data_IF_579760472638
#
_entry.id   IF_579760472638
#
_cell.length_a   1.000
_cell.length_b   1.000
_cell.length_c   1.000
_cell.angle_alpha   90.00
_cell.angle_beta   90.00
_cell.angle_gamma   90.00
#
_symmetry.space_group_name_H-M   'P 1'
#
loop_
_entity.id
_entity.type
_entity.pdbx_description
1 polymer ?
#
# COMPACT_ATOMS: atom_id res chain seq x y z
N UNK A 1 -28.88 -4.21 32.89
CA UNK A 1 -27.47 -3.69 32.13
C UNK A 1 -27.43 -4.95 31.80
N UNK A 2 -26.94 -5.85 32.84
CA UNK A 2 -26.10 -7.15 32.65
C UNK A 2 -27.04 -8.26 31.46
N UNK A 3 -28.13 -8.43 31.18
CA UNK A 3 -28.73 -9.16 30.97
C UNK A 3 -28.67 -8.93 29.23
N UNK A 4 -28.86 -7.46 29.06
CA UNK A 4 -28.79 -7.07 27.84
C UNK A 4 -27.43 -7.29 26.98
N UNK A 5 -26.35 -6.72 27.78
CA UNK A 5 -24.57 -7.02 27.29
C UNK A 5 -25.14 -8.49 27.39
N UNK A 6 -25.10 -9.41 27.79
CA UNK A 6 -25.10 -10.84 27.70
C UNK A 6 -25.55 -11.48 26.58
N UNK A 7 -27.04 -10.30 25.93
CA UNK A 7 -28.04 -10.98 25.12
C UNK A 7 -26.61 -10.39 23.69
N UNK A 8 -26.33 -9.10 24.07
CA UNK A 8 -25.21 -8.93 22.96
C UNK A 8 -24.33 -9.36 22.52
N UNK A 9 -23.51 -10.10 23.51
CA UNK A 9 -22.00 -10.68 23.27
C UNK A 9 -23.37 -12.48 22.31
N UNK A 10 -24.57 -13.27 22.91
CA UNK A 10 -24.51 -14.06 22.10
C UNK A 10 -25.18 -13.97 20.97
N UNK A 11 -25.27 -12.83 20.33
CA UNK A 11 -25.93 -12.43 19.09
C UNK A 11 -24.38 -12.16 17.90
N UNK A 12 -23.41 -11.48 19.22
CA UNK A 12 -22.37 -11.27 18.39
C UNK A 12 -21.69 -12.46 17.74
N UNK A 13 -20.97 -13.11 18.69
CA UNK A 13 -21.14 -15.08 18.78
C UNK A 13 -22.06 -15.49 17.55
N UNK A 14 -22.86 -15.49 17.44
CA UNK A 14 -23.62 -15.84 16.65
C UNK A 14 -23.82 -15.38 15.04
N UNK A 15 -23.68 -14.17 15.16
CA UNK A 15 -23.30 -13.67 14.29
C UNK A 15 -21.84 -14.08 13.60
N UNK A 16 -20.34 -14.07 14.66
CA UNK A 16 -19.38 -15.11 14.00
C UNK A 16 -19.41 -16.18 13.41
N UNK A 17 -20.10 -17.16 14.25
CA UNK A 17 -20.14 -18.57 14.04
C UNK A 17 -20.66 -18.91 12.11
N UNK A 18 -21.74 -17.79 12.20
CA UNK A 18 -22.63 -17.75 10.80
C UNK A 18 -21.26 -17.04 10.00
N UNK A 19 -20.50 -16.16 10.22
CA UNK A 19 -19.26 -15.67 9.08
C UNK A 19 -18.65 -17.05 9.10
N UNK A 20 -18.35 -17.79 9.87
CA UNK A 20 -17.45 -19.00 9.32
C UNK A 20 -17.67 -20.48 9.05
N UNK A 21 -19.46 -20.05 8.77
CA UNK A 21 -19.91 -20.81 7.71
C UNK A 21 -19.95 -20.56 6.77
N UNK A 22 -19.73 -18.64 6.16
CA UNK A 22 -19.42 -18.56 4.79
C UNK A 22 -18.32 -18.84 4.11
N UNK A 23 -17.41 -19.04 5.04
CA UNK A 23 -16.06 -19.58 4.01
C UNK A 23 -16.09 -20.42 3.44
N UNK A 24 -16.03 -20.46 2.08
CA UNK A 24 -16.30 -21.52 1.15
C UNK A 24 -15.46 -22.94 1.56
N UNK A 25 -16.32 -23.96 1.28
CA UNK A 25 -15.12 -25.13 1.71
C UNK A 25 -15.92 -26.46 0.57
N UNK A 26 -14.99 -27.06 -0.23
CA UNK A 26 -13.61 -26.30 -0.86
C UNK A 26 -13.36 -25.26 -1.28
N UNK A 27 -12.37 -24.58 -1.09
CA UNK A 27 -12.23 -22.91 -1.85
C UNK A 27 -12.71 -23.20 -3.32
N UNK A 28 -13.03 -22.35 -4.09
CA UNK A 28 -13.39 -22.36 -5.12
C UNK A 28 -11.80 -22.22 -6.31
N UNK A 29 -10.99 -21.00 -5.46
CA UNK A 29 -10.08 -20.93 -5.77
C UNK A 29 -8.81 -20.88 -4.65
N UNK A 30 -7.76 -22.06 -4.94
CA UNK A 30 -6.51 -22.20 -3.95
C UNK A 30 -5.74 -21.37 -3.31
N UNK A 31 -5.57 -19.79 -4.30
CA UNK A 31 -4.44 -18.72 -3.85
C UNK A 31 -5.63 -18.03 -3.30
N UNK A 32 -6.98 -18.38 -2.44
CA UNK A 32 -7.99 -17.34 -1.43
C UNK A 32 -7.43 -18.66 -0.46
N UNK A 33 -6.84 -19.50 -0.18
CA UNK A 33 -6.17 -20.27 1.05
C UNK A 33 -5.90 -19.27 2.54
N UNK A 34 -4.91 -18.42 1.88
CA UNK A 34 -4.16 -17.77 3.16
C UNK A 34 -5.44 -16.68 3.96
N UNK A 35 -6.45 -16.27 2.61
CA UNK A 35 -7.40 -15.01 3.48
C UNK A 35 -8.49 -16.03 3.88
N UNK A 36 -9.33 -17.13 3.63
CA UNK A 36 -9.51 -18.01 4.07
C UNK A 36 -9.43 -18.57 5.81
N UNK A 37 -8.11 -19.09 5.75
CA UNK A 37 -7.17 -19.23 6.99
C UNK A 37 -7.46 -18.21 8.30
N UNK A 38 -6.86 -16.78 7.51
CA UNK A 38 -7.34 -15.59 8.42
C UNK A 38 -8.64 -15.06 8.95
N UNK A 39 -9.51 -15.95 8.09
CA UNK A 39 -10.44 -14.94 8.98
C UNK A 39 -10.96 -15.66 9.09
N UNK A 40 -10.79 -17.29 9.24
CA UNK A 40 -11.54 -18.11 10.28
C UNK A 40 -10.74 -18.04 11.81
N UNK A 41 -8.92 -17.99 11.46
CA UNK A 41 -8.77 -17.79 13.11
C UNK A 41 -8.96 -16.07 13.25
N UNK A 42 -9.08 -15.03 12.83
CA UNK A 42 -10.00 -13.63 13.40
C UNK A 42 -11.31 -13.71 14.10
N UNK A 43 -12.10 -14.75 13.31
CA UNK A 43 -13.31 -14.59 13.90
C UNK A 43 -13.18 -15.59 15.12
N UNK A 44 -12.71 -16.68 14.97
CA UNK A 44 -12.40 -17.80 15.78
C UNK A 44 -11.65 -17.13 17.70
N UNK A 45 -10.98 -16.51 17.39
CA UNK A 45 -10.19 -15.15 18.40
C UNK A 45 -11.45 -14.34 18.92
N UNK A 46 -12.05 -13.79 18.66
CA UNK A 46 -13.41 -12.64 18.51
C UNK A 46 -14.57 -13.64 19.65
N UNK A 47 -14.61 -15.20 18.54
CA UNK A 47 -15.38 -16.35 19.67
C UNK A 47 -15.33 -15.96 20.77
N UNK A 48 -14.11 -16.65 20.48
CA UNK A 48 -13.17 -16.98 22.24
C UNK A 48 -13.40 -15.73 23.36
N UNK A 49 -12.93 -14.60 22.96
CA UNK A 49 -12.84 -13.44 23.72
C UNK A 49 -14.17 -12.92 24.26
N UNK A 50 -15.41 -12.81 23.31
CA UNK A 50 -16.90 -12.85 23.89
C UNK A 50 -16.98 -13.61 24.83
N UNK A 51 -16.35 -15.08 24.58
CA UNK A 51 -17.02 -16.22 25.46
C UNK A 51 -16.32 -15.93 27.03
N UNK A 52 -15.22 -15.32 27.05
CA UNK A 52 -14.38 -15.04 28.15
C UNK A 52 -15.11 -13.36 28.71
N UNK A 53 -15.74 -12.67 28.05
CA UNK A 53 -16.27 -11.22 28.58
C UNK A 53 -17.99 -11.79 29.21
N UNK A 54 -18.45 -12.92 28.67
CA UNK A 54 -20.13 -13.64 28.91
C UNK A 54 -19.67 -14.10 30.29
N UNK A 55 -18.14 -14.97 30.44
CA UNK A 55 -18.00 -15.43 31.94
C UNK A 55 -17.73 -14.39 32.78
N UNK A 56 -17.08 -12.73 32.27
CA UNK A 56 -16.54 -11.81 33.31
C UNK A 56 -18.25 -11.04 34.07
N UNK A 57 -18.73 -11.27 32.51
CA UNK A 57 -20.52 -10.39 32.92
C UNK A 57 -21.11 -11.27 34.39
N UNK A 58 -21.22 -13.06 34.03
CA UNK A 58 -21.99 -13.73 35.21
C UNK A 58 -20.89 -13.26 36.59
N UNK A 59 -19.73 -13.76 36.72
CA UNK A 59 -18.98 -13.20 37.83
C UNK A 59 -19.05 -12.09 38.25
N UNK A 60 -19.41 -10.97 37.51
CA UNK A 60 -18.73 -9.53 38.21
C UNK A 60 -20.18 -9.06 39.03
N UNK A 61 -19.85 -8.72 40.46
CA UNK A 61 -20.73 -8.19 41.42
C UNK A 61 -20.74 -6.77 40.94
N UNK A 62 -19.97 -6.00 40.99
CA UNK A 62 -19.86 -4.50 40.07
C UNK A 62 -20.57 -4.08 38.87
N UNK A 63 -21.55 -3.01 39.01
CA UNK A 63 -22.39 -2.44 37.96
C UNK A 63 -21.25 -1.77 36.91
N UNK A 64 -19.99 -1.81 37.07
CA UNK A 64 -18.86 -0.97 36.11
C UNK A 64 -18.63 -2.05 35.07
N UNK A 65 -20.13 -2.02 33.76
CA UNK A 65 -19.28 -2.95 32.54
C UNK A 65 -18.69 -1.88 31.31
N UNK A 66 -17.88 -0.60 31.94
CA UNK A 66 -17.12 -0.23 30.64
C UNK A 66 -16.13 -0.75 29.62
N UNK A 67 -15.32 -1.81 30.37
CA UNK A 67 -14.07 -2.52 30.00
C UNK A 67 -14.81 -3.54 29.25
N UNK A 68 -16.17 -4.33 29.64
CA UNK A 68 -16.89 -5.02 28.88
C UNK A 68 -17.04 -4.57 27.66
N UNK A 69 -17.88 -3.29 27.47
CA UNK A 69 -18.48 -2.77 26.90
C UNK A 69 -17.14 -2.70 25.71
N UNK A 70 -16.39 -2.14 26.07
CA UNK A 70 -14.94 -1.64 24.54
C UNK A 70 -14.48 -2.84 24.26
N UNK A 71 -14.40 -4.32 25.07
CA UNK A 71 -14.51 -5.51 24.22
C UNK A 71 -15.41 -5.92 23.27
N UNK A 72 -16.55 -6.14 23.67
CA UNK A 72 -18.05 -6.14 23.17
C UNK A 72 -17.53 -5.21 21.35
N UNK A 73 -17.24 -3.79 21.67
CA UNK A 73 -17.30 -3.23 20.69
C UNK A 73 -16.22 -3.28 19.33
N UNK A 74 -14.78 -3.89 20.29
CA UNK A 74 -13.79 -4.24 19.31
C UNK A 74 -14.17 -5.51 18.55
N UNK A 75 -15.03 -6.29 19.36
CA UNK A 75 -15.11 -7.30 18.52
C UNK A 75 -16.12 -7.43 17.18
N UNK A 76 -16.93 -7.09 17.81
CA UNK A 76 -18.22 -6.51 16.72
C UNK A 76 -17.73 -5.56 15.36
N UNK A 77 -16.84 -4.41 15.69
CA UNK A 77 -15.69 -3.88 14.82
C UNK A 77 -14.91 -5.28 13.69
N UNK A 78 -13.95 -5.54 14.59
CA UNK A 78 -13.51 -7.06 14.09
C UNK A 78 -13.93 -8.12 12.88
N UNK A 79 -15.32 -8.57 13.80
CA UNK A 79 -16.36 -9.28 12.51
C UNK A 79 -16.66 -8.36 11.51
N UNK A 80 -17.10 -7.36 11.48
CA UNK A 80 -17.85 -5.93 10.45
C UNK A 80 -16.31 -6.02 9.47
N UNK A 81 -15.22 -5.88 9.90
CA UNK A 81 -14.07 -5.86 9.18
C UNK A 81 -13.94 -6.92 8.09
N UNK A 82 -14.25 -7.81 9.16
CA UNK A 82 -13.59 -9.74 8.18
C UNK A 82 -14.88 -9.74 7.34
N UNK A 83 -16.37 -9.87 7.68
CA UNK A 83 -17.43 -9.67 6.65
C UNK A 83 -17.38 -8.96 5.41
N UNK A 84 -16.49 -7.15 5.56
CA UNK A 84 -16.48 -6.80 4.58
C UNK A 84 -15.80 -6.72 3.71
N UNK A 85 -14.00 -7.10 4.31
CA UNK A 85 -12.81 -7.35 3.81
C UNK A 85 -12.58 -8.86 3.23
N UNK A 86 -13.05 -9.93 4.07
CA UNK A 86 -12.83 -11.07 4.06
C UNK A 86 -13.60 -12.25 3.77
N UNK A 87 -14.87 -11.85 3.90
CA UNK A 87 -16.17 -13.13 3.63
C UNK A 87 -16.38 -12.87 2.14
N UNK A 88 -16.35 -11.10 1.93
CA UNK A 88 -16.78 -10.92 0.46
C UNK A 88 -16.44 -10.91 0.00
N UNK A 89 -15.28 -11.12 -0.47
CA UNK A 89 -13.72 -10.72 -1.42
C UNK A 89 -13.85 -13.12 -1.80
N UNK A 90 -13.99 -13.51 -0.68
CA UNK A 90 -14.21 -14.70 -0.99
C UNK A 90 -15.58 -15.78 -1.41
N UNK A 91 -16.78 -14.92 -1.07
CA UNK A 91 -17.92 -15.08 -1.92
C UNK A 91 -18.13 -14.78 -3.06
N UNK A 92 -17.47 -13.30 -3.39
CA UNK A 92 -17.51 -12.80 -4.78
C UNK A 92 -16.93 -12.39 -5.25
N UNK A 93 -15.87 -13.31 -6.03
CA UNK A 93 -14.85 -12.99 -7.20
C UNK A 93 -15.56 -13.58 -8.38
N UNK A 94 -15.65 -12.75 -9.43
CA UNK A 94 -15.56 -12.93 -10.50
C UNK A 94 -14.95 -14.30 -11.31
N UNK A 95 -15.44 -15.15 -11.38
CA UNK A 95 -14.55 -15.86 -12.97
C UNK A 95 -13.43 -15.47 -13.40
N UNK A 96 -14.19 -14.28 -14.35
CA UNK A 96 -13.05 -13.73 -15.18
C UNK A 96 -11.32 -12.54 -14.89
N UNK A 97 -11.96 -12.53 -13.34
CA UNK A 97 -10.62 -11.92 -12.84
C UNK A 97 -9.79 -12.79 -11.76
N UNK A 98 -10.27 -14.04 -11.83
CA UNK A 98 -9.42 -15.10 -11.22
C UNK A 98 -7.54 -14.61 -11.24
N UNK A 99 -7.34 -14.55 -12.43
CA UNK A 99 -5.85 -14.30 -13.21
C UNK A 99 -5.26 -13.28 -12.58
N UNK A 100 -5.58 -12.85 -11.33
CA UNK A 100 -5.18 -11.07 -10.46
C UNK A 100 -4.81 -12.15 -9.07
N UNK A 101 -5.41 -12.88 -8.80
CA UNK A 101 -4.81 -13.80 -7.67
C UNK A 101 -3.59 -14.25 -8.48
N UNK A 102 -3.68 -15.01 -9.29
CA UNK A 102 -2.29 -15.75 -10.29
C UNK A 102 -1.19 -14.88 -10.45
N UNK A 103 -1.80 -13.66 -11.38
CA UNK A 103 -0.80 -12.18 -11.17
C UNK A 103 -0.07 -12.11 -9.94
N UNK A 104 -0.56 -11.85 -8.95
CA UNK A 104 0.04 -11.37 -7.47
C UNK A 104 0.95 -12.59 -6.80
N UNK A 105 0.64 -13.85 -7.29
CA UNK A 105 1.16 -15.20 -6.82
C UNK A 105 3.07 -14.98 -7.33
N UNK A 106 2.25 -14.76 -8.97
CA UNK A 106 3.65 -14.96 -9.80
C UNK A 106 4.22 -13.43 -9.60
N UNK A 107 4.04 -12.31 -9.06
CA UNK A 107 5.00 -11.39 -8.81
C UNK A 107 5.61 -11.36 -7.45
N UNK A 108 4.71 -12.23 -6.50
CA UNK A 108 5.37 -12.72 -5.13
C UNK A 108 6.73 -13.29 -5.65
N UNK A 109 6.96 -14.62 -6.23
CA UNK A 109 7.95 -15.06 -7.00
C UNK A 109 9.21 -14.29 -7.56
N UNK A 110 8.60 -13.46 -8.54
CA UNK A 110 9.66 -12.65 -9.36
C UNK A 110 10.13 -11.76 -8.44
N UNK A 111 9.90 -11.08 -7.02
CA UNK A 111 10.59 -10.03 -6.48
C UNK A 111 10.53 -10.62 -4.98
N UNK A 112 10.44 -12.26 -5.04
CA UNK A 112 11.24 -12.42 -3.89
C UNK A 112 10.47 -12.40 -2.53
N UNK A 113 8.88 -11.98 -2.39
CA UNK A 113 8.28 -11.05 -1.77
C UNK A 113 7.79 -12.33 0.09
N UNK A 114 8.67 -11.95 0.84
CA UNK A 114 8.92 -12.46 2.35
C UNK A 114 7.76 -12.53 2.88
N UNK A 115 6.37 -12.53 2.33
CA UNK A 115 5.06 -12.37 3.36
C UNK A 115 3.97 -12.97 2.74
N UNK A 116 2.98 -13.55 3.26
CA UNK A 116 2.71 -14.62 2.36
C UNK A 116 1.12 -13.53 1.67
N UNK A 117 1.07 -14.56 0.18
CA UNK A 117 0.09 -13.68 -0.71
C UNK A 117 -1.00 -12.85 -0.42
N UNK A 118 -1.28 -11.63 -1.00
CA UNK A 118 -2.80 -11.29 -0.25
C UNK A 118 -3.52 -11.56 -1.26
N UNK A 119 -5.02 -11.86 -1.16
CA UNK A 119 -5.77 -11.90 -1.99
C UNK A 119 -5.48 -10.72 -2.82
N UNK A 120 -6.41 -10.28 -4.06
CA UNK A 120 -6.89 -9.54 -4.82
C UNK A 120 -8.76 -9.92 -5.29
N UNK A 121 -9.22 -8.58 -4.50
CA UNK A 121 -10.51 -8.14 -4.78
C UNK A 121 -10.98 -7.48 -5.92
N UNK A 122 -11.77 -7.57 -6.58
CA UNK A 122 -12.78 -6.43 -7.43
C UNK A 122 -13.47 -5.86 -7.26
N UNK A 123 -13.63 -5.34 -6.28
CA UNK A 123 -15.25 -4.27 -5.49
C UNK A 123 -14.67 -3.26 -4.86
N UNK A 124 -13.06 -2.38 -5.26
CA UNK A 124 -13.08 -1.27 -4.32
C UNK A 124 -14.27 -0.73 -5.29
N UNK A 125 -14.62 0.47 -4.17
CA UNK A 125 -15.74 1.68 -4.62
C UNK A 125 -14.61 2.95 -4.28
N UNK A 126 -13.07 2.62 -4.02
CA UNK A 126 -12.13 3.64 -4.22
C UNK A 126 -10.75 3.30 -4.80
N UNK A 127 -9.59 4.02 -5.10
CA UNK A 127 -8.64 3.36 -6.02
C UNK A 127 -8.07 2.30 -5.24
N UNK A 128 -6.85 1.49 -5.77
CA UNK A 128 -6.66 0.72 -5.14
C UNK A 128 -6.15 0.90 -3.74
N UNK A 129 -6.24 0.04 -2.73
CA UNK A 129 -5.76 -0.29 -1.50
C UNK A 129 -5.66 -1.29 -0.57
N UNK A 130 -4.50 -1.65 0.27
CA UNK A 130 -4.40 -2.72 0.81
C UNK A 130 -5.37 -3.02 2.22
N UNK A 131 -5.87 -3.51 2.38
CA UNK A 131 -6.67 -4.29 3.92
C UNK A 131 -5.70 -5.18 4.65
N UNK A 132 -4.92 -4.54 5.79
CA UNK A 132 -4.01 -5.29 6.23
C UNK A 132 -4.36 -6.28 7.69
N UNK A 133 -5.81 -6.00 7.72
CA UNK A 133 -6.57 -6.82 8.41
C UNK A 133 -7.05 -8.38 7.80
N UNK A 134 -7.09 -8.31 6.89
CA UNK A 134 -7.70 -9.62 6.10
C UNK A 134 -6.40 -10.03 5.23
N UNK A 135 -5.22 -9.30 4.73
CA UNK A 135 -4.44 -8.93 3.83
C UNK A 135 -5.38 -9.62 2.34
N UNK A 136 -5.80 -8.34 2.20
CA UNK A 136 -6.95 -8.41 0.67
C UNK A 136 -6.25 -7.00 0.09
N UNK A 137 -5.42 -6.98 -1.88
CA UNK A 137 -5.47 -5.63 -2.53
C UNK A 137 -6.92 -5.37 -2.81
N UNK A 138 -7.28 -4.53 -2.78
CA UNK A 138 -8.88 -4.16 -3.26
C UNK A 138 -8.80 -3.30 -4.39
N UNK A 139 -9.08 -3.55 -5.82
CA UNK A 139 -9.53 -2.71 -6.68
C UNK A 139 -10.31 -2.85 -6.94
N UNK A 140 -10.62 -1.41 -7.82
CA UNK A 140 -11.71 -1.72 -8.71
C UNK A 140 -12.48 -1.99 -9.96
N UNK A 141 -13.51 -2.80 -9.87
CA UNK A 141 -13.97 -3.52 -11.02
C UNK A 141 -13.16 -3.26 -12.12
N UNK A 142 -13.31 -2.80 -12.71
CA UNK A 142 -12.66 -2.22 -14.17
C UNK A 142 -10.88 -2.20 -14.77
N UNK A 143 -10.15 -1.93 -13.16
CA UNK A 143 -9.19 -1.71 -13.54
C UNK A 143 -8.13 -3.09 -13.54
N UNK A 144 -8.66 -3.90 -14.02
CA UNK A 144 -8.05 -5.33 -13.92
C UNK A 144 -8.18 -5.52 -15.43
N UNK A 145 -8.79 -4.48 -16.26
CA UNK A 145 -8.76 -4.89 -17.62
C UNK A 145 -7.69 -3.89 -18.36
N UNK A 146 -6.83 -3.34 -17.43
CA UNK A 146 -5.59 -1.93 -17.83
C UNK A 146 -4.33 -2.54 -17.49
N UNK A 147 -3.55 -2.72 -18.28
CA UNK A 147 -2.38 -3.10 -18.03
C UNK A 147 -1.22 -1.59 -16.93
N UNK A 148 -1.62 -0.78 -17.57
CA UNK A 148 -1.28 0.79 -17.11
C UNK A 148 -1.41 1.13 -16.18
N UNK A 149 -2.46 0.14 -15.03
CA UNK A 149 -2.58 0.84 -13.59
C UNK A 149 -2.05 -0.83 -12.68
N UNK A 150 -1.56 -1.42 -13.37
CA UNK A 150 -1.46 -3.38 -12.56
C UNK A 150 0.15 -2.56 -11.38
N UNK A 151 0.83 -1.84 -12.20
CA UNK A 151 1.87 -1.23 -11.46
C UNK A 151 1.60 -1.08 -9.76
N UNK A 152 0.51 -0.34 -9.71
CA UNK A 152 -0.10 0.02 -8.72
C UNK A 152 0.05 -1.19 -7.28
N UNK A 153 -0.11 -2.28 -7.61
CA UNK A 153 -0.14 -3.66 -6.94
C UNK A 153 1.22 -3.20 -6.52
N UNK A 154 2.52 -2.99 -6.94
CA UNK A 154 3.55 -3.11 -6.18
C UNK A 154 3.76 -2.22 -4.95
N UNK A 155 2.95 -1.11 -5.08
CA UNK A 155 2.48 -0.35 -3.90
C UNK A 155 1.88 -0.51 -3.25
N UNK A 156 0.70 -1.58 -3.10
CA UNK A 156 0.19 -2.01 -2.69
C UNK A 156 0.72 -3.25 -1.39
N UNK A 157 1.63 -3.79 -2.17
CA UNK A 157 2.43 -4.59 -1.58
C UNK A 157 3.57 -3.97 -0.82
N UNK A 158 4.22 -2.55 -0.62
CA UNK A 158 4.85 -1.79 -0.18
C UNK A 158 3.79 -1.94 0.94
N UNK A 159 2.75 -1.23 1.25
CA UNK A 159 2.29 -1.50 2.62
C UNK A 159 1.86 -2.10 3.39
N UNK A 160 2.06 -3.68 2.73
CA UNK A 160 2.12 -5.37 3.55
C UNK A 160 3.88 -5.05 4.15
N UNK A 161 4.80 -4.79 3.44
CA UNK A 161 5.81 -4.85 3.68
C UNK A 161 6.22 -3.73 5.24
N UNK A 162 5.58 -2.59 5.07
CA UNK A 162 6.25 -1.31 5.89
C UNK A 162 4.95 -1.85 7.19
N UNK A 163 3.93 -2.28 7.16
CA UNK A 163 3.07 -3.14 8.32
C UNK A 163 3.74 -4.35 9.26
N UNK A 164 4.28 -4.87 8.39
CA UNK A 164 4.95 -6.26 9.12
C UNK A 164 6.58 -5.95 8.89
N UNK A 165 7.46 -5.15 8.67
CA UNK A 165 8.19 -5.13 9.07
C UNK A 165 9.23 -5.11 10.79
N UNK A 166 8.50 -5.06 11.68
CA UNK A 166 8.54 -4.32 12.91
C UNK A 166 8.49 -6.30 13.45
N UNK A 167 8.02 -7.01 12.50
CA UNK A 167 7.36 -8.50 13.33
C UNK A 167 7.87 -9.62 12.28
N UNK A 168 8.59 -9.48 11.37
CA UNK A 168 9.02 -10.10 10.51
C UNK A 168 10.68 -10.44 10.57
N UNK A 169 11.17 -11.44 11.01
CA UNK A 169 12.35 -11.56 10.85
C UNK A 169 13.20 -11.37 9.57
N UNK A 170 13.02 -11.91 8.73
CA UNK A 170 13.28 -11.57 6.91
C UNK A 170 13.69 -9.76 6.34
N UNK A 171 12.37 -9.14 7.11
CA UNK A 171 12.76 -7.85 6.89
C UNK A 171 13.51 -6.84 8.25
N UNK A 172 14.36 -7.78 9.37
CA UNK A 172 15.14 -7.45 9.98
C UNK A 172 15.78 -5.72 9.47
N UNK A 173 16.75 -6.35 8.27
CA UNK A 173 17.62 -5.43 7.90
C UNK A 173 16.83 -4.43 7.39
N UNK A 174 15.93 -4.56 6.71
CA UNK A 174 14.52 -3.27 6.35
C UNK A 174 14.13 -2.53 7.10
N UNK A 175 13.66 -2.86 8.09
CA UNK A 175 13.25 -2.78 9.83
C UNK A 175 14.67 -1.73 10.42
N UNK A 176 16.13 -1.65 10.40
CA UNK A 176 16.93 -1.55 10.92
C UNK A 176 17.50 -0.21 10.18
N UNK A 177 17.39 -0.30 8.65
CA UNK A 177 17.37 1.35 7.93
C UNK A 177 16.01 2.33 8.15
N UNK A 178 15.16 1.73 8.18
CA UNK A 178 13.70 2.18 8.26
C UNK A 178 13.94 3.14 9.60
N UNK A 179 14.73 2.32 11.07
CA UNK A 179 14.77 2.84 12.29
C UNK A 179 15.87 4.10 11.87
N UNK A 180 16.92 4.25 10.91
CA UNK A 180 17.82 5.08 10.96
C UNK A 180 17.14 6.51 10.03
N UNK A 181 16.20 5.89 9.37
CA UNK A 181 15.69 7.32 8.51
C UNK A 181 14.98 7.60 9.48
N UNK A 182 14.18 7.22 10.34
CA UNK A 182 13.22 8.30 11.37
C UNK A 182 14.85 8.76 12.29
N UNK A 183 15.67 8.65 12.47
CA UNK A 183 16.47 9.30 13.31
C UNK A 183 16.53 10.21 12.11
N UNK A 184 17.44 10.25 10.79
CA UNK A 184 17.61 11.30 10.09
C UNK A 184 16.63 12.20 10.16
N UNK A 185 15.76 11.94 9.54
CA UNK A 185 13.87 12.92 9.87
C UNK A 185 13.91 13.71 10.82
N UNK A 186 14.27 13.12 11.78
CA UNK A 186 14.20 13.68 13.44
C UNK A 186 15.41 15.03 13.49
N UNK A 187 16.35 14.37 13.44
CA UNK A 187 17.67 14.95 13.51
C UNK A 187 17.65 16.24 12.72
N UNK A 188 16.95 16.23 11.40
CA UNK A 188 16.78 17.22 10.41
C UNK A 188 16.11 18.23 10.95
N UNK A 189 14.52 17.87 11.49
CA UNK A 189 13.65 19.03 11.86
C UNK A 189 13.84 19.38 13.20
N UNK A 190 14.73 18.57 14.21
CA UNK A 190 15.16 19.05 15.41
C UNK A 190 16.44 20.32 14.82
N UNK A 191 16.96 20.37 14.11
CA UNK A 191 17.96 20.95 13.69
C UNK A 191 17.28 22.56 13.20
N UNK A 192 16.54 22.03 12.10
CA UNK A 192 15.76 23.97 12.10
C UNK A 192 14.67 24.09 13.51
N UNK A 193 14.07 23.24 14.11
CA UNK A 193 14.02 23.70 15.37
C UNK A 193 14.67 24.48 16.50
N UNK A 194 15.49 23.93 16.41
CA UNK A 194 17.00 24.65 17.21
C UNK A 194 17.47 26.35 16.46
N UNK A 195 17.30 26.03 15.05
CA UNK A 195 17.46 27.11 14.53
C UNK A 195 16.52 28.51 14.37
N UNK A 196 15.44 28.03 14.05
CA UNK A 196 14.07 29.00 14.37
C UNK A 196 13.88 29.69 15.83
N UNK A 197 14.15 28.84 16.26
CA UNK A 197 14.24 29.15 17.94
C UNK A 197 15.15 30.27 18.80
N UNK A 198 15.81 30.38 17.67
CA UNK A 198 17.45 31.26 17.97
C UNK A 198 16.99 32.09 17.37
N UNK A 199 16.88 32.22 15.83
CA UNK A 199 16.37 33.99 15.09
C UNK A 199 14.89 34.12 16.49
N UNK A 200 14.92 35.25 16.23
CA UNK A 200 13.96 36.27 16.48
C UNK A 200 12.58 36.18 15.66
N UNK A 201 12.67 34.68 15.02
CA UNK A 201 11.39 34.66 13.87
C UNK A 201 9.46 34.47 14.68
N UNK A 202 8.99 34.69 13.84
CA UNK A 202 7.68 34.39 13.96
C UNK A 202 7.36 33.17 15.35
N UNK A 203 6.72 32.62 16.19
CA UNK A 203 6.34 31.49 16.42
C UNK A 203 5.84 30.96 15.30
N UNK A 204 4.86 30.98 14.64
CA UNK A 204 4.35 30.21 13.60
C UNK A 204 5.18 29.66 13.10
N UNK A 205 6.62 29.78 12.51
CA UNK A 205 7.65 29.11 12.07
C UNK A 205 7.84 27.90 13.31
N UNK A 206 7.91 27.90 14.15
CA UNK A 206 7.92 26.47 14.95
C UNK A 206 7.17 25.63 15.29
N UNK A 207 5.78 26.18 15.07
CA UNK A 207 4.67 25.14 14.59
C UNK A 207 4.68 24.36 13.25
N UNK A 208 5.02 25.16 12.19
CA UNK A 208 5.03 24.73 10.79
C UNK A 208 5.80 23.93 10.60
N UNK A 209 7.50 23.67 11.59
CA UNK A 209 8.31 23.16 11.59
C UNK A 209 8.06 21.53 12.15
N UNK A 210 7.21 21.50 13.54
CA UNK A 210 6.64 20.81 14.19
C UNK A 210 5.48 19.83 13.32
N UNK A 211 4.58 20.44 12.66
CA UNK A 211 4.04 20.21 12.01
C UNK A 211 4.36 19.14 10.38
N UNK A 212 5.44 19.41 9.99
CA UNK A 212 6.12 19.28 8.85
C UNK A 212 6.75 17.87 9.24
N UNK A 213 7.29 17.89 10.54
CA UNK A 213 8.03 16.86 10.98
C UNK A 213 7.04 15.42 11.64
N UNK A 214 5.95 15.68 12.10
CA UNK A 214 4.64 15.10 12.42
C UNK A 214 4.51 14.16 10.90
N UNK A 215 4.17 15.29 10.05
CA UNK A 215 3.68 14.60 8.67
C UNK A 215 4.17 13.72 7.91
N UNK A 216 6.00 13.79 8.10
CA UNK A 216 6.74 12.78 7.73
C UNK A 216 6.59 11.65 8.33
N UNK A 217 6.00 11.45 9.65
CA UNK A 217 5.63 9.84 9.79
C UNK A 217 4.49 8.94 9.30
N UNK A 218 4.06 9.97 8.32
CA UNK A 218 3.05 9.32 7.46
C UNK A 218 4.13 9.16 6.22
N UNK A 219 4.08 10.13 5.75
CA UNK A 219 4.45 10.27 4.34
C UNK A 219 6.04 9.70 4.25
N UNK A 220 6.85 9.25 4.87
CA UNK A 220 7.72 8.16 5.07
C UNK A 220 6.82 6.77 4.28
N UNK A 221 6.35 6.30 4.94
CA UNK A 221 5.12 4.83 4.67
C UNK A 221 4.86 4.90 2.84
N UNK A 222 4.40 6.12 2.99
CA UNK A 222 4.03 6.58 1.43
C UNK A 222 5.45 6.53 0.43
N UNK A 223 6.48 6.62 0.90
CA UNK A 223 7.67 6.80 -0.08
C UNK A 223 8.20 5.80 0.04
N UNK A 224 8.12 4.82 1.31
CA UNK A 224 8.51 3.61 0.98
C UNK A 224 7.87 2.46 0.09
N UNK A 225 6.44 2.91 -0.03
CA UNK A 225 5.51 2.35 -0.86
C UNK A 225 5.55 2.27 -2.50
N UNK A 226 6.03 3.50 -2.72
CA UNK A 226 6.63 4.16 -3.89
C UNK A 226 7.85 3.46 -4.17
N UNK A 227 8.78 3.95 -3.95
CA UNK A 227 10.16 3.27 -4.08
C UNK A 227 10.26 1.48 -3.35
N UNK A 228 9.47 1.05 -3.08
CA UNK A 228 9.63 -0.27 -3.18
C UNK A 228 8.99 -0.62 -4.57
N UNK A 229 8.11 -0.17 -5.20
CA UNK A 229 7.29 -0.18 -6.38
C UNK A 229 8.57 -0.18 -7.64
N UNK A 230 9.33 1.25 -7.38
CA UNK A 230 9.87 1.56 -8.12
C UNK A 230 11.52 0.47 -8.38
N UNK A 231 11.49 0.12 -6.98
CA UNK A 231 12.73 -0.85 -7.03
C UNK A 231 12.39 -2.04 -7.21
N UNK A 232 11.49 -2.67 -7.13
CA UNK A 232 11.64 -3.83 -7.61
C UNK A 232 11.17 -4.11 -8.88
N UNK A 233 9.72 -3.21 -9.33
CA UNK A 233 9.00 -3.19 -10.69
C UNK A 233 10.04 -2.24 -11.49
N UNK A 234 10.11 -1.29 -11.55
CA UNK A 234 11.16 -0.55 -12.60
C UNK A 234 9.85 0.77 -12.92
N UNK A 235 10.94 1.58 -13.88
CA UNK A 235 9.98 2.87 -14.36
C UNK A 235 8.75 2.78 -15.10
N UNK A 236 7.89 1.38 -14.95
CA UNK A 236 6.39 1.16 -15.10
C UNK A 236 5.55 1.60 -13.97
N UNK A 237 5.99 1.47 -12.99
CA UNK A 237 5.38 2.08 -11.74
C UNK A 237 5.62 3.74 -11.70
N UNK A 238 6.90 4.35 -12.33
CA UNK A 238 6.47 6.13 -12.48
C UNK A 238 5.91 6.64 -13.22
N UNK A 239 6.02 5.92 -14.45
CA UNK A 239 4.56 6.19 -15.11
C UNK A 239 3.38 6.03 -15.03
N UNK A 240 3.44 5.13 -14.32
CA UNK A 240 1.66 4.78 -13.99
C UNK A 240 1.77 5.83 -12.50
N UNK A 241 1.90 6.12 -11.84
CA UNK A 241 1.71 7.60 -10.92
C UNK A 241 1.89 8.97 -11.40
N UNK A 242 2.70 8.98 -12.89
CA UNK A 242 2.50 10.32 -13.51
C UNK A 242 0.78 10.24 -14.23
N UNK A 243 0.44 9.20 -14.68
CA UNK A 243 -0.60 8.69 -15.25
C UNK A 243 -1.67 9.28 -14.43
N UNK A 244 -1.74 8.55 -13.15
CA UNK A 244 -2.77 8.42 -11.94
C UNK A 244 -2.80 10.17 -10.96
N UNK A 245 -1.82 10.66 -11.23
CA UNK A 245 -1.56 11.96 -10.99
C UNK A 245 -2.34 12.97 -11.71
N UNK A 246 -2.19 12.67 -12.91
CA UNK A 246 -2.84 13.38 -14.48
C UNK A 246 -4.30 13.44 -14.56
N UNK A 247 -4.77 12.51 -14.01
CA UNK A 247 -6.46 11.84 -13.40
C UNK A 247 -7.33 12.67 -12.58
N UNK A 248 -6.24 12.20 -11.01
CA UNK A 248 -6.96 12.37 -9.79
C UNK A 248 -6.57 13.54 -9.15
N UNK A 249 -5.24 14.74 -9.86
CA UNK A 249 -4.75 15.48 -8.63
C UNK A 249 -5.01 17.40 -9.11
N UNK A 250 -5.79 17.49 -8.06
CA UNK A 250 -6.34 19.00 -7.91
C UNK A 250 -5.53 20.01 -8.17
N UNK A 251 -4.44 19.64 -7.03
CA UNK A 251 -3.36 19.96 -7.04
C UNK A 251 -1.76 19.65 -6.45
N UNK A 252 -0.87 19.21 -7.33
CA UNK A 252 0.19 18.51 -7.32
C UNK A 252 1.36 18.55 -6.39
N UNK A 253 1.02 19.98 -5.71
CA UNK A 253 2.00 20.37 -4.81
C UNK A 253 0.89 20.83 -3.66
N UNK A 254 -0.27 20.04 -3.71
CA UNK A 254 -0.49 19.75 -2.15
C UNK A 254 0.10 20.21 -0.89
N UNK A 255 0.41 20.96 -0.14
CA UNK A 255 0.85 21.25 1.48
C UNK A 255 -0.18 22.22 1.99
N UNK A 256 -0.27 21.66 3.82
CA UNK A 256 -1.06 22.62 4.47
C UNK A 256 -0.38 22.87 5.39
N UNK A 257 0.09 23.69 5.74
CA UNK A 257 0.50 24.36 6.84
C UNK A 257 -0.16 24.45 8.16
N UNK A 258 -1.41 24.23 8.04
CA UNK A 258 -2.33 24.33 9.76
C UNK A 258 -2.70 22.71 9.46
N UNK A 259 -2.87 21.97 8.60
CA UNK A 259 -3.94 20.51 9.27
C UNK A 259 -2.81 19.64 9.08
N UNK A 260 -2.73 18.22 10.06
CA UNK A 260 -1.71 17.49 9.66
C UNK A 260 -2.12 16.53 8.03
N UNK A 261 -1.16 16.38 7.24
CA UNK A 261 -1.54 15.69 6.44
C UNK A 261 -1.25 14.14 6.08
N UNK A 262 -2.46 12.85 6.04
CA UNK A 262 -2.38 11.84 5.44
C UNK A 262 -1.09 11.15 4.39
N UNK A 263 -1.18 12.02 3.29
CA UNK A 263 -0.21 12.00 2.26
C UNK A 263 0.86 12.73 1.70
N UNK A 264 1.97 12.49 1.28
CA UNK A 264 2.67 13.49 0.65
C UNK A 264 1.98 14.10 -0.64
N UNK A 265 2.59 15.20 -1.00
CA UNK A 265 1.88 15.79 -2.29
C UNK A 265 2.53 15.17 -3.72
N UNK A 266 2.10 14.80 -5.01
CA UNK A 266 1.92 14.16 -5.73
C UNK A 266 3.59 14.19 -6.58
N UNK A 267 3.90 15.97 -6.41
CA UNK A 267 5.53 16.31 -7.03
C UNK A 267 6.42 15.89 -6.07
N UNK A 268 6.27 16.11 -4.70
CA UNK A 268 7.25 15.17 -3.67
C UNK A 268 7.65 14.08 -4.32
N UNK A 269 6.67 13.23 -4.34
CA UNK A 269 6.30 11.53 -4.93
C UNK A 269 7.16 11.09 -5.81
N UNK A 270 6.75 12.20 -6.74
CA UNK A 270 7.43 11.74 -8.29
C UNK A 270 9.22 12.33 -8.16
N UNK A 271 9.38 13.18 -7.15
CA UNK A 271 10.78 14.11 -6.99
C UNK A 271 11.17 12.47 -6.35
N UNK A 272 11.12 11.64 -5.08
CA UNK A 272 11.44 10.60 -4.55
C UNK A 272 11.74 9.74 -5.95
N UNK A 273 10.84 9.00 -6.83
CA UNK A 273 10.75 8.30 -7.96
C UNK A 273 12.31 8.66 -9.15
N UNK A 274 12.25 9.75 -8.88
CA UNK A 274 13.14 10.53 -10.30
C UNK A 274 14.25 10.07 -8.96
N UNK A 275 14.91 10.35 -7.82
CA UNK A 275 15.87 9.85 -6.78
C UNK A 275 16.04 8.60 -7.21
N UNK A 276 15.10 7.55 -6.75
CA UNK A 276 14.81 6.34 -6.95
C UNK A 276 15.67 5.77 -8.17
N UNK A 277 15.10 6.52 -9.16
CA UNK A 277 15.93 5.76 -10.59
C UNK A 277 17.08 6.24 -10.83
N UNK A 278 17.55 7.42 -10.22
CA UNK A 278 19.39 7.36 -10.01
C UNK A 278 20.05 6.85 -9.60
N UNK A 279 19.31 6.41 -8.44
CA UNK A 279 20.14 5.13 -7.60
C UNK A 279 19.95 3.72 -8.37
N UNK A 280 19.31 3.23 -8.85
CA UNK A 280 19.65 2.51 -10.15
C UNK A 280 19.98 2.51 -11.48
N UNK A 281 20.51 3.66 -11.51
CA UNK A 281 21.27 3.27 -13.32
C UNK A 281 19.93 3.76 -14.08
N UNK A 282 18.77 4.74 -13.81
CA UNK A 282 18.34 4.39 -15.01
C UNK A 282 17.91 6.33 -15.59
N UNK A 283 18.92 6.95 -15.35
CA UNK A 283 18.93 8.21 -16.02
C UNK A 283 18.15 8.61 -16.90
N UNK A 284 17.90 7.95 -17.97
CA UNK A 284 17.39 7.92 -19.05
C UNK A 284 15.86 8.33 -19.14
N UNK A 285 15.60 7.36 -18.03
CA UNK A 285 14.14 7.44 -17.69
C UNK A 285 13.51 8.74 -16.98
N UNK A 286 14.85 9.01 -16.01
CA UNK A 286 14.88 9.97 -15.56
C UNK A 286 14.42 11.60 -16.31
N UNK A 287 15.29 11.91 -17.47
CA UNK A 287 14.87 13.06 -18.60
C UNK A 287 13.81 12.99 -19.40
N UNK A 288 13.06 11.45 -19.43
CA UNK A 288 12.25 10.99 -20.51
C UNK A 288 10.45 11.23 -19.46
N UNK A 289 10.67 10.78 -17.91
CA UNK A 289 9.93 11.62 -17.42
C UNK A 289 9.98 12.88 -17.17
N UNK A 290 10.73 13.21 -16.44
CA UNK A 290 10.72 14.78 -16.07
C UNK A 290 10.43 15.57 -17.36
N UNK A 291 10.53 15.31 -18.81
CA UNK A 291 9.95 16.08 -19.78
C UNK A 291 8.45 15.88 -19.72
N UNK A 292 8.00 14.68 -19.59
CA UNK A 292 6.85 14.36 -19.75
C UNK A 292 5.81 15.06 -18.42
N UNK A 293 6.43 14.90 -17.03
CA UNK A 293 5.52 15.28 -15.62
C UNK A 293 5.59 16.79 -16.06
N UNK A 294 6.87 17.91 -16.41
CA UNK A 294 6.50 19.13 -16.43
C UNK A 294 5.66 19.52 -18.31
N UNK A 295 5.42 18.49 -19.17
CA UNK A 295 4.44 18.74 -19.90
C UNK A 295 2.98 18.68 -19.62
N UNK A 296 2.60 17.99 -18.32
CA UNK A 296 1.34 17.59 -18.31
C UNK A 296 0.61 18.82 -17.79
N UNK A 297 -0.75 19.45 -18.28
CA UNK A 297 -1.61 20.25 -17.72
C UNK A 297 -2.62 20.39 -16.68
N UNK A 298 -1.95 20.20 -15.49
CA UNK A 298 -1.72 20.51 -14.45
C UNK A 298 -2.48 21.86 -14.12
N UNK A 299 -3.19 21.99 -13.16
CA UNK A 299 -4.17 22.95 -12.55
C UNK A 299 -3.37 24.22 -12.86
N UNK A 300 -3.16 25.47 -13.91
CA UNK A 300 -2.58 26.30 -14.52
C UNK A 300 -2.35 27.74 -13.60
N UNK A 301 -1.22 27.71 -13.57
CA UNK A 301 -0.37 28.84 -12.25
C UNK A 301 -0.64 28.25 -10.93
N UNK A 302 -0.22 27.18 -10.44
CA UNK A 302 0.23 25.85 -8.88
C UNK A 302 1.55 26.29 -9.39
N UNK A 303 1.99 26.36 -7.98
CA UNK A 303 3.11 26.78 -8.01
C UNK A 303 3.67 26.58 -6.14
N UNK A 304 4.45 25.59 -6.12
CA UNK A 304 4.81 25.26 -4.94
C UNK A 304 5.56 26.59 -4.01
N UNK A 305 4.31 26.17 -2.73
CA UNK A 305 5.08 27.97 -1.63
C UNK A 305 6.52 27.37 -1.05
N UNK A 306 7.07 28.27 -0.52
CA UNK A 306 8.42 28.53 0.30
C UNK A 306 8.00 27.61 1.50
N UNK A 307 6.65 27.06 1.82
CA UNK A 307 6.80 26.11 3.15
C UNK A 307 7.23 24.55 2.29
N UNK A 308 6.49 24.15 1.32
CA UNK A 308 6.32 23.10 0.58
C UNK A 308 8.16 22.24 0.51
N UNK A 309 9.12 23.69 0.11
CA UNK A 309 10.20 23.37 0.15
C UNK A 309 10.98 22.95 1.18
N UNK A 310 10.55 23.87 2.64
CA UNK A 310 11.09 23.14 3.89
C UNK A 310 10.68 21.71 4.57
N UNK A 311 9.74 21.27 3.78
CA UNK A 311 8.55 19.67 4.20
C UNK A 311 9.15 19.22 3.07
N UNK A 312 10.00 19.69 1.86
CA UNK A 312 10.59 18.08 1.01
C UNK A 312 12.18 18.81 0.47
N UNK A 313 12.50 18.80 1.90
CA UNK A 313 14.35 18.66 1.11
C UNK A 313 15.05 17.71 0.98
N UNK A 314 15.48 18.28 -0.16
CA UNK A 314 16.34 17.11 -1.41
C UNK A 314 16.88 16.35 -0.39
N UNK A 315 18.10 17.11 -0.02
CA UNK A 315 18.80 16.39 0.71
C UNK A 315 19.06 14.95 1.19
N UNK A 316 17.50 15.31 2.18
CA UNK A 316 16.88 14.47 3.31
C UNK A 316 16.18 13.35 2.58
N UNK A 317 15.47 13.83 1.23
CA UNK A 317 14.40 12.36 0.17
C UNK A 317 15.75 11.61 -0.38
N UNK A 318 17.00 12.04 -0.56
CA UNK A 318 18.20 11.28 -1.15
C UNK A 318 18.81 10.78 -0.41
N UNK A 319 18.81 10.93 1.09
CA UNK A 319 19.10 10.22 2.13
C UNK A 319 18.38 9.01 2.40
N UNK A 320 16.92 9.15 2.43
CA UNK A 320 15.32 8.25 3.05
C UNK A 320 15.92 7.36 1.48
N UNK A 321 15.91 7.80 0.49
CA UNK A 321 15.88 6.83 -0.95
C UNK A 321 16.81 5.87 -0.70
N UNK A 322 18.49 6.07 -0.58
CA UNK A 322 19.33 5.55 -0.51
C UNK A 322 19.81 4.55 0.55
N UNK A 323 18.77 5.32 2.12
CA UNK A 323 18.52 4.00 3.17
C UNK A 323 17.61 2.81 2.79
N UNK A 324 16.44 3.23 1.58
CA UNK A 324 15.76 2.49 1.47
C UNK A 324 15.96 1.13 0.77
N UNK A 325 16.84 1.53 -0.07
CA UNK A 325 16.96 1.04 -1.56
C UNK A 325 18.21 -0.04 -0.67
N UNK A 326 19.64 0.30 0.34
CA UNK A 326 20.04 -0.31 0.80
C UNK A 326 19.01 -1.44 1.78
N UNK A 327 18.39 -1.81 2.54
CA UNK A 327 17.45 -2.09 3.25
C UNK A 327 16.56 -2.98 2.31
N UNK A 328 16.44 -2.61 1.45
CA UNK A 328 15.53 -3.45 0.06
C UNK A 328 16.45 -4.55 -0.47
N UNK A 329 17.91 -4.26 -0.78
CA UNK A 329 18.99 -5.16 -1.04
C UNK A 329 19.34 -6.03 -0.15
N UNK A 330 19.67 -5.83 1.55
CA UNK A 330 20.39 -6.49 2.21
C UNK A 330 18.68 -7.16 2.72
N UNK A 331 18.08 -7.58 2.54
CA UNK A 331 16.51 -8.01 2.27
C UNK A 331 16.12 -9.05 1.63
N UNK A 332 17.02 -9.01 0.55
CA UNK A 332 16.87 -9.97 -0.72
C UNK A 332 15.78 -9.95 -1.89
N UNK A 333 15.35 -8.69 -1.90
CA UNK A 333 14.61 -8.15 -2.95
C UNK A 333 15.23 -8.24 -4.11
N UNK A 334 14.55 -8.39 -5.24
CA UNK A 334 15.48 -8.34 -6.71
C UNK A 334 15.17 -6.83 -7.16
N UNK A 335 16.53 -5.97 -6.69
CA UNK A 335 16.07 -4.69 -7.35
C UNK A 335 16.47 -4.69 -8.80
N UNK A 336 15.54 -3.84 -9.37
CA UNK A 336 15.28 -3.76 -10.82
C UNK A 336 16.87 -2.67 -11.14
N UNK A 337 17.16 -3.10 -12.29
CA UNK A 337 18.64 -2.29 -12.62
C UNK A 337 18.34 -2.37 -14.22
N UNK A 338 19.14 -1.02 -15.23
CA UNK A 338 19.14 -1.84 -16.41
C UNK A 338 19.71 -3.19 -17.05
N UNK A 339 20.68 -3.59 -16.32
CA UNK A 339 20.81 -5.02 -16.43
C UNK A 339 19.71 -6.25 -16.60
N UNK A 340 18.87 -5.94 -14.91
CA UNK A 340 17.76 -7.19 -14.83
C UNK A 340 16.85 -6.55 -16.12
N UNK A 341 16.34 -5.26 -16.36
CA UNK A 341 15.44 -5.05 -17.15
C UNK A 341 15.23 -5.79 -18.20
N UNK A 342 16.51 -5.86 -19.14
CA UNK A 342 16.99 -6.01 -20.09
C UNK A 342 16.95 -7.55 -20.24
N UNK A 343 17.50 -8.42 -19.34
CA UNK A 343 17.45 -9.76 -19.21
C UNK A 343 15.79 -10.66 -18.81
N UNK A 344 14.78 -9.64 -18.40
CA UNK A 344 13.86 -10.42 -17.65
C UNK A 344 13.68 -11.44 -18.66
N UNK A 345 12.79 -12.62 -18.16
CA UNK A 345 12.31 -13.91 -19.29
C UNK A 345 10.85 -13.01 -19.60
N UNK A 346 10.64 -13.84 -20.53
CA UNK A 346 9.22 -13.56 -21.74
C UNK A 346 8.20 -13.35 -20.76
N UNK A 347 7.87 -14.79 -19.59
CA UNK A 347 6.84 -15.15 -18.80
C UNK A 347 6.76 -14.00 -17.49
N UNK A 348 7.80 -12.84 -17.33
CA UNK A 348 8.03 -12.23 -16.43
C UNK A 348 6.76 -11.19 -16.61
N UNK A 349 6.08 -10.86 -15.32
CA UNK A 349 5.06 -9.89 -14.98
C UNK A 349 5.55 -8.48 -15.13
N UNK A 350 6.50 -8.41 -14.45
CA UNK A 350 7.39 -7.27 -14.25
C UNK A 350 7.83 -6.72 -16.15
N UNK A 351 8.25 -7.68 -16.63
CA UNK A 351 8.65 -7.12 -18.18
C UNK A 351 7.08 -6.92 -18.49
N UNK A 352 6.22 -7.08 -18.59
CA UNK A 352 4.96 -7.22 -19.75
C UNK A 352 4.38 -5.73 -19.06
N UNK A 353 4.19 -5.22 -17.93
CA UNK A 353 4.06 -4.13 -17.39
C UNK A 353 4.88 -2.98 -17.79
N UNK A 354 6.40 -3.29 -17.87
CA UNK A 354 7.27 -1.96 -18.52
C UNK A 354 6.92 -2.17 -20.07
N UNK A 355 6.87 -3.32 -20.52
CA UNK A 355 6.76 -3.36 -22.01
C UNK A 355 5.63 -2.45 -22.21
N UNK A 356 4.41 -2.59 -21.36
CA UNK A 356 3.22 -2.29 -21.54
C UNK A 356 2.94 -0.37 -21.56
N UNK A 357 4.18 -0.05 -20.52
CA UNK A 357 4.21 1.66 -20.78
C UNK A 357 5.32 1.86 -22.51
N UNK A 358 6.33 0.69 -22.54
CA UNK A 358 6.90 1.56 -23.80
C UNK A 358 5.96 1.38 -24.91
N UNK A 359 4.87 0.25 -25.05
CA UNK A 359 3.90 0.35 -26.04
C UNK A 359 3.04 1.51 -26.17
N UNK A 360 2.79 1.90 -24.86
CA UNK A 360 1.76 2.59 -24.50
C UNK A 360 2.45 4.19 -25.27
N UNK A 361 3.70 4.26 -25.26
CA UNK A 361 4.63 5.82 -25.28
C UNK A 361 4.69 5.74 -26.61
N UNK A 362 5.14 4.58 -27.47
CA UNK A 362 4.99 4.77 -29.05
C UNK A 362 3.99 4.79 -29.29
N UNK A 363 2.67 4.09 -29.55
CA UNK A 363 1.70 4.90 -30.22
C UNK A 363 0.35 4.52 -29.01
N UNK A 364 -0.24 5.31 -28.62
CA UNK A 364 -1.23 5.57 -27.64
C UNK A 364 -2.59 5.21 -28.47
N UNK A 365 -2.49 5.23 -29.83
CA UNK A 365 -4.12 5.16 -30.52
C UNK A 365 -4.37 3.59 -30.78
N UNK A 366 -2.95 3.07 -31.03
CA UNK A 366 -3.32 1.54 -31.27
C UNK A 366 -2.81 0.65 -29.92
N UNK A 367 -2.77 1.30 -28.72
CA UNK A 367 -2.09 0.39 -27.24
C UNK A 367 -3.14 -0.12 -26.87
N UNK A 368 -4.39 0.28 -26.99
CA UNK A 368 -5.90 -0.59 -26.32
C UNK A 368 -5.45 -1.74 -26.95
N UNK A 369 -5.65 -2.05 -28.50
CA UNK A 369 -5.55 -3.40 -29.18
C UNK A 369 -4.59 -4.13 -28.81
N UNK A 370 -3.26 -4.03 -28.51
CA UNK A 370 -2.39 -4.39 -28.28
C UNK A 370 -2.82 -5.09 -26.33
N UNK A 371 -2.71 -4.12 -26.02
CA UNK A 371 -3.68 -4.43 -24.44
C UNK A 371 -4.30 -5.68 -24.38
N UNK A 372 -5.35 -5.44 -25.31
CA UNK A 372 -6.97 -6.58 -25.04
C UNK A 372 -6.22 -8.34 -25.31
N UNK A 373 -4.86 -7.62 -26.38
CA UNK A 373 -4.79 -9.14 -27.02
C UNK A 373 -3.64 -9.73 -25.31
N UNK A 374 -2.72 -8.95 -24.87
CA UNK A 374 -2.34 -9.04 -23.79
C UNK A 374 -3.34 -9.66 -22.61
N UNK A 375 -3.83 -9.03 -22.10
CA UNK A 375 -5.12 -9.44 -21.09
C UNK A 375 -5.54 -10.82 -21.48
N UNK A 376 -6.04 -10.85 -22.66
CA UNK A 376 -6.74 -11.86 -23.21
C UNK A 376 -5.68 -13.38 -23.45
N UNK A 377 -4.66 -13.02 -23.74
CA UNK A 377 -3.05 -14.45 -23.02
C UNK A 377 -2.44 -14.51 -21.99
N UNK A 378 -3.01 -13.38 -21.00
CA UNK A 378 -3.08 -13.56 -18.92
C UNK A 378 -4.04 -14.45 -18.81
N UNK A 379 -5.30 -14.36 -19.33
CA UNK A 379 -6.26 -14.82 -18.78
C UNK A 379 -5.90 -16.38 -19.04
N UNK A 380 -5.75 -17.01 -20.72
CA UNK A 380 -5.81 -18.18 -21.28
C UNK A 380 -4.17 -18.62 -20.21
N UNK A 381 -3.14 -17.87 -19.89
CA UNK A 381 -1.91 -18.73 -19.59
C UNK A 381 -2.16 -19.16 -18.29
N UNK A 382 -2.87 -18.59 -17.55
CA UNK A 382 -3.70 -18.78 -16.24
C UNK A 382 -4.24 -20.19 -15.96
N UNK A 383 -5.38 -20.16 -17.06
CA UNK A 383 -6.19 -21.47 -17.15
C UNK A 383 -5.54 -22.85 -17.38
N UNK A 384 -4.15 -23.14 -17.41
CA UNK A 384 -3.75 -24.08 -17.93
C UNK A 384 -2.75 -24.38 -17.43
N UNK A 385 -2.31 -24.13 -16.27
CA UNK A 385 -1.44 -24.54 -15.27
C UNK A 385 -2.20 -24.96 -13.78
N UNK A 386 -3.03 -25.35 -13.89
CA UNK A 386 -3.92 -25.97 -12.62
C UNK A 386 -3.59 -27.42 -12.83
#
# INVERSE_FOLDING_TARGET
>A
MKDYLSAVITEQKNRGLYLKQMIPNPLQYPELSGLAVSCGRIIDENIKYLEFLQSEIKSQHSEDFRSILRGIRACTRDLELVESYGITPLNYQPEEKEYLNRLVFKIHQEINYPLPHPAVACISTQYYFFSPFTNVIFIPFGESEFLLHLPDMFHELGHGIYLKRENELRLSELNQKYNLIINEITEHYQKLLSEAKRETGPKSRIFLIKLMHSNWKNWIDEFLCDLFALFTLGPAYVYTHLHLATKTSKDIYKFSSMIPQTHPSDDSRMKMLMIGLKLIGLDAEIDDVSSKWHAMPFVSGLHPSSDYYYAYPKTLMEKVASLLLQGLKETNFPIMTRAVLKNLEHRSVRRLLNEAWDKFWENPNKYREWELDRIKKLRQNYYFIS
#
